data_IF_845473555328
#
_entry.id   IF_845473555328
#
_cell.length_a   1.000
_cell.length_b   1.000
_cell.length_c   1.000
_cell.angle_alpha   90.00
_cell.angle_beta   90.00
_cell.angle_gamma   90.00
#
_symmetry.space_group_name_H-M   'P 1'
#
loop_
_entity.id
_entity.type
_entity.pdbx_description
1 polymer ?
#
# COMPACT_ATOMS: atom_id res chain seq x y z
N UNK A 1 -9.30 -3.19 20.76
CA UNK A 1 -8.88 -3.07 19.75
C UNK A 1 -9.66 -4.20 18.53
N UNK A 2 -9.54 -5.34 19.01
CA UNK A 2 -10.15 -6.45 18.03
C UNK A 2 -11.62 -6.05 17.78
N UNK A 3 -12.76 -5.60 19.03
CA UNK A 3 -14.06 -6.00 18.43
C UNK A 3 -14.44 -4.87 18.01
N UNK A 4 -13.46 -3.65 18.12
CA UNK A 4 -13.90 -2.10 17.79
C UNK A 4 -13.75 -1.96 16.53
N UNK A 5 -12.48 -2.77 15.82
CA UNK A 5 -11.41 -2.76 14.74
C UNK A 5 -12.65 -3.77 13.14
N UNK A 6 -13.13 -4.87 14.13
CA UNK A 6 -14.14 -5.69 13.35
C UNK A 6 -15.57 -4.79 13.32
N UNK A 7 -16.13 -4.28 14.31
CA UNK A 7 -17.18 -3.31 14.02
C UNK A 7 -17.62 -2.49 13.16
N UNK A 8 -16.23 -1.81 12.83
CA UNK A 8 -15.64 -0.75 12.02
C UNK A 8 -15.52 -1.21 10.12
N UNK A 9 -14.82 -2.41 10.42
CA UNK A 9 -14.77 -2.89 9.23
C UNK A 9 -15.97 -3.77 8.71
N UNK A 10 -16.86 -4.39 9.38
CA UNK A 10 -18.23 -4.94 9.16
C UNK A 10 -19.09 -4.00 8.28
N UNK A 11 -18.90 -2.33 8.92
CA UNK A 11 -19.72 -1.79 8.32
C UNK A 11 -19.38 -0.79 7.48
N UNK A 12 -18.53 -1.39 6.45
CA UNK A 12 -17.26 -0.70 5.29
C UNK A 12 -16.04 0.32 5.69
N UNK A 13 -15.84 0.59 7.06
CA UNK A 13 -15.26 1.75 7.31
C UNK A 13 -13.46 1.24 7.52
N UNK A 14 -13.46 0.70 6.18
CA UNK A 14 -12.07 0.19 6.11
C UNK A 14 -10.43 0.68 6.86
N UNK A 15 -10.93 2.31 6.49
CA UNK A 15 -9.87 3.08 6.70
C UNK A 15 -9.76 3.01 8.50
N UNK A 16 -10.72 3.44 8.68
CA UNK A 16 -10.62 3.24 10.65
C UNK A 16 -10.89 2.08 10.92
N UNK A 17 -11.26 1.31 10.59
CA UNK A 17 -10.77 -0.28 11.08
C UNK A 17 -9.37 -0.41 11.02
N UNK A 18 -8.67 0.14 9.97
CA UNK A 18 -6.97 0.00 10.14
C UNK A 18 -6.20 0.94 10.83
N UNK A 19 -6.82 2.27 11.31
CA UNK A 19 -6.24 3.11 11.96
C UNK A 19 -5.96 2.79 13.32
N UNK A 20 -7.58 1.75 13.98
CA UNK A 20 -7.95 1.48 15.00
C UNK A 20 -6.93 -0.05 15.51
N UNK A 21 -6.86 -0.80 14.16
CA UNK A 21 -6.06 -1.75 13.97
C UNK A 21 -4.74 -1.65 14.36
N UNK A 22 -4.00 -0.62 13.48
CA UNK A 22 -2.36 -0.36 13.37
C UNK A 22 -1.74 0.01 14.96
N UNK A 23 -3.02 1.23 15.42
CA UNK A 23 -2.91 1.74 16.88
C UNK A 23 -2.73 0.36 17.75
N UNK A 24 -3.49 -0.60 17.34
CA UNK A 24 -3.33 -1.94 18.72
C UNK A 24 -2.11 -2.46 18.32
N UNK A 25 -1.41 -3.10 16.79
CA UNK A 25 -0.54 -3.63 16.64
C UNK A 25 1.15 -3.24 17.22
N UNK A 26 0.63 -1.34 17.28
CA UNK A 26 2.05 -1.00 17.76
C UNK A 26 2.36 -1.24 19.13
N UNK A 27 0.93 -1.25 19.71
CA UNK A 27 1.07 -1.35 21.50
C UNK A 27 1.58 -2.38 21.84
N UNK A 28 0.64 -3.94 20.90
CA UNK A 28 0.80 -5.35 21.07
C UNK A 28 1.59 -5.96 20.47
N UNK A 29 2.60 -5.81 19.83
CA UNK A 29 3.43 -6.45 18.75
C UNK A 29 3.10 -7.19 18.87
N UNK A 30 3.07 -8.83 19.81
CA UNK A 30 3.43 -9.96 20.02
C UNK A 30 1.92 -10.48 19.63
N UNK A 31 1.00 -10.21 19.70
CA UNK A 31 -0.28 -10.54 19.24
C UNK A 31 -0.69 -10.55 17.51
N UNK A 32 0.03 -11.48 17.16
CA UNK A 32 -0.70 -11.77 15.74
C UNK A 32 -1.76 -11.41 14.89
N UNK A 33 -2.63 -11.80 15.52
CA UNK A 33 -4.13 -11.39 15.17
C UNK A 33 -4.39 -9.86 14.80
N UNK A 34 -3.64 -8.86 15.56
CA UNK A 34 -3.50 -7.72 15.40
C UNK A 34 -3.06 -7.80 13.98
N UNK A 35 -1.68 -7.76 13.77
CA UNK A 35 -0.66 -8.03 12.57
C UNK A 35 -2.17 -8.09 11.60
N UNK A 36 -2.27 -9.65 11.52
CA UNK A 36 -3.42 -9.89 10.61
C UNK A 36 -4.74 -9.41 10.67
N UNK A 37 -5.50 -8.89 11.15
CA UNK A 37 -6.55 -8.02 10.99
C UNK A 37 -6.15 -6.56 10.09
N UNK A 38 -5.31 -5.67 10.84
CA UNK A 38 -4.93 -4.41 10.06
C UNK A 38 -4.43 -4.51 9.33
N UNK A 39 -3.46 -5.91 8.59
CA UNK A 39 -3.29 -6.31 6.82
C UNK A 39 -5.09 -6.59 6.15
N UNK A 40 -5.74 -7.34 6.68
CA UNK A 40 -7.12 -7.43 5.89
C UNK A 40 -7.55 -6.09 5.86
N UNK A 41 -7.99 -4.83 7.00
CA UNK A 41 -8.25 -3.83 6.85
C UNK A 41 -7.42 -2.78 6.07
N UNK A 42 -5.89 -3.16 5.85
CA UNK A 42 -5.75 -2.13 5.04
C UNK A 42 -5.75 -2.74 3.43
N UNK A 43 -5.80 -3.87 3.04
CA UNK A 43 -6.22 -4.39 1.93
C UNK A 43 -7.49 -3.78 1.36
N UNK A 44 -8.51 -4.13 2.57
CA UNK A 44 -9.75 -3.47 2.02
C UNK A 44 -10.14 -1.70 1.60
N UNK A 45 -9.00 -1.45 2.30
CA UNK A 45 -9.11 0.11 2.25
C UNK A 45 -8.57 0.34 0.86
N UNK A 46 -7.29 -0.16 0.59
CA UNK A 46 -6.50 0.08 -0.69
C UNK A 46 -7.49 -0.54 -1.87
N UNK A 47 -7.87 -1.82 -1.79
CA UNK A 47 -9.03 -1.89 -3.03
C UNK A 47 -10.39 -1.04 -3.11
N UNK A 48 -10.98 -0.63 -2.17
CA UNK A 48 -12.15 0.18 -2.04
C UNK A 48 -11.64 2.02 -2.96
N UNK A 49 -10.03 2.39 -1.73
CA UNK A 49 -9.85 3.56 -2.96
C UNK A 49 -9.33 3.43 -4.25
N UNK A 50 -9.15 2.09 -4.64
CA UNK A 50 -8.39 2.05 -5.99
C UNK A 50 -9.71 1.90 -6.86
N UNK A 51 -11.15 1.39 -6.66
CA UNK A 51 -12.50 0.87 -7.47
C UNK A 51 -12.66 2.49 -7.43
N UNK A 52 -12.01 3.70 -6.88
CA UNK A 52 -13.10 5.04 -6.63
C UNK A 52 -12.17 6.03 -7.12
N UNK A 53 -10.74 5.33 -7.96
CA UNK A 53 -9.93 6.25 -7.96
C UNK A 53 -9.21 7.40 -7.24
N UNK A 54 -9.24 7.07 -5.59
CA UNK A 54 -8.96 7.58 -4.94
C UNK A 54 -7.72 7.46 -4.46
N UNK A 55 -6.17 8.18 -5.53
CA UNK A 55 -4.97 7.96 -4.93
C UNK A 55 -4.64 8.49 -4.40
N UNK A 56 -4.90 9.74 -3.77
CA UNK A 56 -4.09 10.53 -2.80
C UNK A 56 -4.36 9.65 -1.45
N UNK A 57 -5.06 9.29 -0.89
CA UNK A 57 -6.04 8.30 0.14
C UNK A 57 -5.31 7.16 0.14
N UNK A 58 -4.75 6.54 -1.39
CA UNK A 58 -3.84 4.81 -1.33
C UNK A 58 -2.72 5.24 -0.99
N UNK A 59 -2.04 6.52 -1.88
CA UNK A 59 -0.69 6.70 -1.11
C UNK A 59 -0.63 7.43 0.25
N UNK A 60 -1.40 7.79 0.96
CA UNK A 60 -1.33 8.25 2.51
C UNK A 60 -1.61 6.76 3.13
N UNK A 61 -2.37 6.05 2.89
CA UNK A 61 -2.57 4.77 3.44
C UNK A 61 -0.82 3.81 3.23
N UNK A 62 -0.55 3.35 2.23
CA UNK A 62 0.97 3.21 1.93
C UNK A 62 1.86 3.96 2.46
N UNK A 63 1.90 5.22 2.85
CA UNK A 63 2.63 5.28 3.69
C UNK A 63 2.30 5.68 5.29
N UNK A 64 1.36 5.26 5.51
CA UNK A 64 1.11 4.85 7.00
C UNK A 64 1.36 3.28 7.10
N UNK A 65 1.23 2.39 6.21
CA UNK A 65 1.73 1.11 6.16
C UNK A 65 3.47 0.99 6.42
N UNK A 66 4.42 2.23 5.95
CA UNK A 66 5.57 2.23 5.95
C UNK A 66 6.14 2.29 7.17
N UNK A 67 5.22 3.11 7.96
CA UNK A 67 5.63 3.94 9.21
C UNK A 67 5.13 2.61 9.96
N UNK A 68 4.61 2.01 9.90
CA UNK A 68 3.67 0.85 10.93
C UNK A 68 4.98 -0.02 10.94
N UNK A 69 5.52 -0.69 9.87
CA UNK A 69 6.35 -1.37 9.62
C UNK A 69 6.10 -2.70 9.85
N UNK A 70 4.55 -3.14 9.66
CA UNK A 70 3.47 -4.08 9.59
C UNK A 70 4.15 -5.42 9.08
N UNK A 71 4.56 -6.75 9.58
CA UNK A 71 5.07 -7.83 8.96
C UNK A 71 4.10 -8.28 7.38
N UNK A 72 4.59 -8.53 6.35
CA UNK A 72 3.87 -8.57 5.26
C UNK A 72 4.52 -10.11 4.81
N UNK A 73 3.48 -10.85 4.20
CA UNK A 73 3.96 -12.05 3.74
C UNK A 73 4.54 -11.74 2.20
N UNK A 74 4.76 -13.11 1.56
CA UNK A 74 5.25 -12.56 -0.03
C UNK A 74 3.92 -12.58 -0.90
N UNK A 75 2.88 -13.51 -0.06
CA UNK A 75 1.58 -12.31 -0.76
C UNK A 75 0.76 -11.47 -0.54
N UNK A 76 1.22 -10.81 0.32
CA UNK A 76 1.17 -9.81 0.84
C UNK A 76 1.76 -8.30 -0.24
N UNK A 77 2.83 -8.81 -0.12
CA UNK A 77 3.86 -7.96 -0.86
C UNK A 77 3.46 -8.37 -2.68
N UNK A 78 3.45 -9.24 -3.21
CA UNK A 78 2.45 -9.30 -4.45
C UNK A 78 1.23 -8.75 -4.69
N UNK A 79 0.52 -8.65 -3.63
CA UNK A 79 -0.66 -7.73 -3.51
C UNK A 79 -0.28 -6.21 -3.92
N UNK A 80 0.30 -5.93 -3.13
CA UNK A 80 0.97 -4.59 -2.59
C UNK A 80 1.47 -3.96 -4.50
N UNK A 81 2.43 -5.21 -4.72
CA UNK A 81 3.01 -4.29 -5.80
C UNK A 81 2.00 -4.66 -7.43
N UNK A 82 1.14 -5.58 -7.30
CA UNK A 82 -0.18 -5.24 -8.43
C UNK A 82 -0.83 -4.11 -8.35
N UNK A 83 -1.07 -3.90 -7.16
CA UNK A 83 -1.88 -2.51 -6.32
C UNK A 83 -1.15 -1.51 -7.16
N UNK A 84 0.49 -1.14 -6.89
CA UNK A 84 0.61 -0.26 -7.15
C UNK A 84 0.79 -0.28 -9.02
N UNK A 85 1.29 -1.48 -9.40
CA UNK A 85 1.28 -1.38 -11.23
C UNK A 85 0.51 -0.88 -11.84
N UNK A 86 -1.15 -1.38 -10.97
CA UNK A 86 -2.34 -0.41 -11.47
C UNK A 86 -2.08 0.64 -11.45
N UNK A 87 -2.06 1.44 -10.81
CA UNK A 87 -1.99 2.77 -10.68
C UNK A 87 -0.93 3.60 -11.73
N UNK A 88 0.39 2.60 -11.41
CA UNK A 88 1.58 3.26 -12.60
C UNK A 88 0.94 3.21 -13.97
N UNK A 89 0.27 2.38 -14.26
CA UNK A 89 -0.33 1.58 -15.56
C UNK A 89 -1.29 2.95 -15.86
N UNK A 90 -2.08 3.22 -14.76
CA UNK A 90 -3.10 4.22 -15.63
C UNK A 90 -2.08 5.94 -15.25
N UNK A 91 -1.22 6.30 -14.58
CA UNK A 91 -0.77 7.77 -14.58
C UNK A 91 -0.08 7.38 -16.32
N UNK A 92 0.63 6.53 -16.38
CA UNK A 92 1.49 6.26 -17.72
C UNK A 92 0.50 6.77 -18.94
N UNK A 93 -0.77 6.20 -18.73
CA UNK A 93 -1.71 6.37 -19.99
C UNK A 93 -1.93 7.47 -20.13
N UNK A 94 -2.29 8.42 -18.72
CA UNK A 94 -2.90 9.77 -18.46
C UNK A 94 -2.27 10.72 -18.53
N UNK A 95 -0.79 10.40 -18.47
CA UNK A 95 0.37 11.43 -18.49
C UNK A 95 0.50 11.81 -16.61
N UNK A 96 0.48 11.28 -15.75
CA UNK A 96 0.42 11.67 -14.56
C UNK A 96 1.67 11.43 -14.14
N UNK A 97 3.00 12.01 -14.32
CA UNK A 97 3.90 11.97 -14.11
C UNK A 97 4.36 12.12 -12.63
N UNK A 98 4.10 13.43 -11.80
CA UNK A 98 4.19 13.16 -10.16
C UNK A 98 3.56 12.39 -9.99
N UNK A 99 2.47 11.55 -10.18
CA UNK A 99 1.99 10.23 -9.33
C UNK A 99 2.55 8.92 -9.65
N UNK A 100 3.29 8.83 -11.02
CA UNK A 100 3.87 8.25 -11.64
C UNK A 100 5.33 7.96 -10.55
N UNK A 101 5.88 8.80 -10.56
CA UNK A 101 7.09 8.73 -9.55
C UNK A 101 7.23 8.67 -8.31
N UNK A 102 5.90 9.48 -7.53
CA UNK A 102 5.58 8.69 -6.15
C UNK A 102 5.05 7.47 -6.10
N UNK A 103 4.77 6.83 -7.36
CA UNK A 103 4.56 5.32 -6.91
C UNK A 103 5.39 4.40 -6.80
N UNK A 104 6.73 5.10 -7.43
CA UNK A 104 8.06 4.55 -7.85
C UNK A 104 9.09 4.72 -6.91
N UNK A 105 8.82 6.00 -5.87
CA UNK A 105 9.25 5.89 -4.56
C UNK A 105 8.95 5.19 -3.52
N UNK A 106 7.21 4.79 -3.30
CA UNK A 106 6.40 4.17 -2.62
C UNK A 106 7.26 2.45 -2.65
N UNK A 107 7.24 1.53 -4.34
CA UNK A 107 7.80 0.52 -4.34
C UNK A 107 9.13 0.41 -4.01
N UNK A 108 9.80 1.69 -3.76
CA UNK A 108 11.45 1.46 -3.02
C UNK A 108 11.01 1.67 -1.89
N UNK A 109 10.50 2.73 -0.82
CA UNK A 109 10.54 2.96 0.50
C UNK A 109 10.08 1.18 0.95
N UNK A 110 9.36 0.74 0.62
CA UNK A 110 8.62 -0.72 0.94
C UNK A 110 9.06 -1.90 0.46
N UNK A 111 10.06 -1.54 0.00
CA UNK A 111 11.03 -2.72 -0.47
C UNK A 111 10.16 -3.79 -1.52
N UNK A 112 9.32 -3.00 -1.98
CA UNK A 112 8.20 -4.16 -3.31
C UNK A 112 8.99 -4.26 -4.42
N UNK A 113 10.44 -3.47 -4.47
CA UNK A 113 11.19 -3.54 -6.45
C UNK A 113 11.67 -5.24 -6.19
N UNK A 114 11.08 -5.80 -7.32
CA UNK A 114 11.68 -7.24 -7.89
C UNK A 114 11.89 -7.02 -8.84
N UNK A 115 12.37 -5.89 -9.61
CA UNK A 115 13.16 -5.99 -10.63
C UNK A 115 11.48 -5.61 -12.33
N UNK A 116 10.64 -6.22 -11.57
CA UNK A 116 9.74 -6.79 -12.75
C UNK A 116 9.00 -5.02 -13.15
N UNK A 117 9.55 -4.00 -12.78
CA UNK A 117 9.32 -2.53 -12.59
C UNK A 117 9.82 -1.65 -13.55
N UNK A 118 11.03 -2.47 -14.11
CA UNK A 118 12.02 -1.85 -15.38
C UNK A 118 11.31 -1.05 -16.07
N UNK A 119 10.37 -1.80 -17.22
CA UNK A 119 9.66 -1.13 -18.27
C UNK A 119 8.92 0.26 -17.54
N UNK A 120 8.35 0.39 -16.24
CA UNK A 120 7.57 1.42 -15.86
C UNK A 120 8.81 2.78 -15.30
N UNK A 121 10.04 2.51 -14.93
CA UNK A 121 10.85 3.18 -15.05
C UNK A 121 11.93 4.29 -16.03
N UNK A 122 11.44 3.15 -17.30
CA UNK A 122 12.10 3.73 -18.40
C UNK A 122 11.00 4.82 -19.16
N UNK A 123 9.61 4.11 -18.51
CA UNK A 123 8.50 5.17 -19.08
C UNK A 123 8.16 6.70 -18.70
N UNK A 124 8.70 6.36 -16.94
CA UNK A 124 9.02 7.51 -15.87
C UNK A 124 10.66 8.14 -16.86
N UNK A 125 11.24 7.91 -17.19
CA UNK A 125 12.54 8.33 -17.61
C UNK A 125 13.58 8.52 -16.55
N UNK A 126 13.53 7.44 -15.84
CA UNK A 126 13.88 6.97 -14.16
C UNK A 126 15.45 6.22 -14.50
N UNK A 127 15.38 5.31 -15.77
CA UNK A 127 16.88 4.45 -15.93
C UNK A 127 18.27 4.82 -15.56
N UNK A 128 18.41 6.07 -15.36
CA UNK A 128 19.70 6.77 -15.41
C UNK A 128 20.83 7.12 -14.29
N UNK A 129 19.79 5.47 -13.48
CA UNK A 129 20.50 5.72 -11.86
C UNK A 129 21.25 4.50 -11.00
N UNK A 130 21.24 3.29 -11.59
CA UNK A 130 21.65 1.99 -11.51
C UNK A 130 22.34 1.22 -12.00
N UNK A 131 23.08 2.06 -12.80
CA UNK A 131 24.39 0.87 -13.28
C UNK A 131 26.19 1.93 -13.17
N UNK A 132 26.02 2.03 -11.72
CA UNK A 132 27.48 1.75 -11.21
C UNK A 132 27.22 0.97 -10.25
#
# INVERSE_FOLDING_TARGET
>A
YHRWGRALFDRGLFYEAFTVLADGFYRYRRESALAQNCRVALFAALNQYGRTGQWAESRGLLQELRVLNLPMSEADQQMLRAYLRNWMNHFVRTGGREALLSSLELLQHLGLDDGSFEAVYDQAGMLSRRRE
#
